data_IF_780140057876
#
_entry.id   IF_780140057876
#
_cell.length_a   1.000
_cell.length_b   1.000
_cell.length_c   1.000
_cell.angle_alpha   90.00
_cell.angle_beta   90.00
_cell.angle_gamma   90.00
#
_symmetry.space_group_name_H-M   'P 1'
#
loop_
_entity.id
_entity.type
_entity.pdbx_description
1 polymer ?
#
# COMPACT_ATOMS: atom_id res chain seq x y z
N UNK A 1 10.16 -19.18 -6.38
CA UNK A 1 11.35 -18.32 -7.18
C UNK A 1 10.79 -17.23 -6.12
N UNK A 2 11.67 -16.11 -6.12
CA UNK A 2 11.09 -14.88 -5.57
C UNK A 2 11.07 -14.21 -6.19
N UNK A 3 9.70 -13.37 -6.51
CA UNK A 3 9.95 -12.39 -7.35
C UNK A 3 9.99 -11.00 -6.74
N UNK A 4 10.62 -10.07 -7.49
CA UNK A 4 10.98 -8.05 -7.46
C UNK A 4 9.53 -7.95 -7.72
N UNK A 5 9.36 -6.53 -6.28
CA UNK A 5 8.45 -5.23 -7.33
C UNK A 5 8.27 -5.25 -8.36
N UNK A 6 7.62 -5.09 -9.45
CA UNK A 6 7.06 -4.36 -10.85
C UNK A 6 7.21 -3.10 -11.04
N UNK A 7 7.88 -2.44 -9.99
CA UNK A 7 7.98 -0.98 -10.01
C UNK A 7 9.01 -0.63 -9.16
N UNK A 8 10.08 0.37 -9.23
CA UNK A 8 10.76 0.86 -8.37
C UNK A 8 9.99 1.55 -7.54
N UNK A 9 10.69 2.04 -5.74
CA UNK A 9 9.90 2.49 -4.71
C UNK A 9 9.60 4.03 -5.35
N UNK A 10 10.95 4.35 -5.78
CA UNK A 10 10.80 6.13 -6.10
C UNK A 10 10.26 6.57 -7.18
N UNK A 11 10.04 5.35 -7.90
CA UNK A 11 9.05 5.78 -9.23
C UNK A 11 7.57 5.94 -9.15
N UNK A 12 7.30 7.11 -8.10
CA UNK A 12 5.87 7.33 -7.65
C UNK A 12 4.91 7.38 -9.11
N UNK A 13 5.41 7.87 -10.14
CA UNK A 13 4.21 8.28 -11.44
C UNK A 13 4.55 7.42 -12.33
N UNK A 14 4.94 5.91 -11.74
CA UNK A 14 5.14 5.05 -12.97
C UNK A 14 3.96 4.25 -13.42
N UNK A 15 3.84 3.57 -14.37
CA UNK A 15 2.57 3.03 -14.94
C UNK A 15 2.45 1.80 -14.25
N UNK A 16 1.45 1.15 -13.92
CA UNK A 16 -0.13 1.51 -14.22
C UNK A 16 -0.24 2.97 -13.27
N UNK A 17 -1.20 3.70 -13.80
CA UNK A 17 -1.92 4.96 -12.98
C UNK A 17 -1.18 6.01 -12.96
N UNK A 18 0.35 6.57 -13.19
CA UNK A 18 0.84 7.47 -13.74
C UNK A 18 0.73 8.78 -12.61
N UNK A 19 1.24 10.22 -13.47
CA UNK A 19 0.51 10.94 -12.45
C UNK A 19 -1.11 11.16 -11.90
N UNK A 20 -1.61 10.13 -12.20
CA UNK A 20 -3.18 10.51 -11.92
C UNK A 20 -3.15 9.52 -9.95
N UNK A 21 -2.56 8.59 -10.29
CA UNK A 21 -2.59 7.80 -8.95
C UNK A 21 -1.62 8.15 -8.03
N UNK A 22 -0.55 9.29 -8.32
CA UNK A 22 0.59 9.81 -7.23
C UNK A 22 0.09 11.32 -7.05
N UNK A 23 -0.99 11.93 -7.60
CA UNK A 23 -1.84 12.80 -7.41
C UNK A 23 -3.19 12.34 -6.24
N UNK A 24 -3.55 11.49 -6.51
CA UNK A 24 -4.26 10.61 -5.84
C UNK A 24 -3.87 10.42 -4.10
N UNK A 25 -2.85 9.56 -4.13
CA UNK A 25 -2.03 9.67 -2.87
C UNK A 25 -2.04 10.45 -2.29
N UNK A 26 -1.29 11.49 -3.06
CA UNK A 26 -0.69 12.57 -1.91
C UNK A 26 -1.76 13.72 -1.69
N UNK A 27 -2.99 13.82 -2.14
CA UNK A 27 -4.20 14.87 -2.30
C UNK A 27 -4.91 13.91 -1.24
N UNK A 28 -4.97 12.01 -1.12
CA UNK A 28 -5.96 12.16 -0.04
C UNK A 28 -5.43 10.32 -0.09
N UNK A 29 -4.35 10.60 0.75
CA UNK A 29 -3.43 8.93 1.12
C UNK A 29 -4.52 8.41 1.54
N UNK A 30 -5.05 8.53 2.64
CA UNK A 30 -6.22 7.55 3.37
C UNK A 30 -7.11 6.98 2.47
N UNK A 31 -7.43 7.55 1.35
CA UNK A 31 -8.45 7.04 0.11
C UNK A 31 -7.51 6.26 -0.77
N UNK A 32 -6.13 6.47 -0.96
CA UNK A 32 -5.57 6.07 -1.80
C UNK A 32 -5.60 4.76 -1.48
N UNK A 33 -4.97 4.30 0.23
CA UNK A 33 -5.08 3.73 0.51
C UNK A 33 -6.21 2.83 0.73
N UNK A 34 -7.30 2.84 1.09
CA UNK A 34 -8.47 2.40 1.03
C UNK A 34 -8.50 1.76 -0.20
N UNK A 35 -8.69 2.35 -1.13
CA UNK A 35 -8.51 2.08 -2.76
C UNK A 35 -7.92 0.60 -2.99
N UNK A 36 -6.58 0.69 -2.57
CA UNK A 36 -5.59 -0.65 -2.55
C UNK A 36 -6.12 -1.46 -2.06
N UNK A 37 -6.74 -1.25 -0.34
CA UNK A 37 -7.00 -2.33 0.69
C UNK A 37 -8.17 -3.10 0.14
N UNK A 38 -8.86 -2.48 -1.06
CA UNK A 38 -9.90 -2.81 -1.38
C UNK A 38 -9.59 -3.95 -2.34
N UNK A 39 -9.14 -3.81 -3.07
CA UNK A 39 -8.78 -5.03 -4.08
C UNK A 39 -7.79 -6.32 -3.50
N UNK A 40 -7.44 -5.39 -2.06
CA UNK A 40 -6.95 -7.12 -1.55
C UNK A 40 -8.53 -7.77 -0.57
N UNK A 41 -8.59 -9.50 -1.06
CA UNK A 41 -9.61 -9.66 -0.49
C UNK A 41 -10.13 -9.42 1.16
N UNK A 42 -11.02 -9.75 1.17
CA UNK A 42 -12.18 -10.33 2.55
C UNK A 42 -10.67 -10.92 3.44
N UNK A 43 -10.87 -10.46 4.47
CA UNK A 43 -9.92 -10.91 5.56
C UNK A 43 -8.46 -11.44 5.26
N UNK A 44 -7.94 -10.75 4.04
CA UNK A 44 -6.66 -10.51 4.50
C UNK A 44 -5.38 -9.68 5.18
N UNK A 45 -6.15 -8.24 4.77
CA UNK A 45 -5.68 -7.26 5.67
C UNK A 45 -6.49 -6.83 6.57
N UNK A 46 -6.88 -5.91 7.80
CA UNK A 46 -7.20 -4.79 8.58
C UNK A 46 -8.48 -4.06 7.22
N UNK A 47 -9.33 -4.51 7.26
CA UNK A 47 -10.62 -4.16 6.31
C UNK A 47 -10.21 -4.12 4.69
N UNK A 48 -9.62 -5.74 4.49
CA UNK A 48 -9.55 -6.00 3.07
C UNK A 48 -11.18 -5.93 2.74
N UNK A 49 -11.08 -5.49 1.69
CA UNK A 49 -12.10 -5.59 0.90
C UNK A 49 -13.97 -4.89 0.86
N UNK A 50 -12.46 -3.86 1.91
CA UNK A 50 -13.77 -2.79 2.47
C UNK A 50 -12.83 -0.86 2.64
N UNK A 51 -13.24 -0.47 1.07
CA UNK A 51 -12.32 0.67 1.15
C UNK A 51 -12.70 1.94 2.27
N UNK A 52 -14.12 2.08 2.37
CA UNK A 52 -14.50 2.93 3.24
C UNK A 52 -13.85 2.60 4.54
N UNK A 53 -13.91 1.30 5.55
CA UNK A 53 -13.13 1.21 6.41
C UNK A 53 -12.02 1.22 6.54
N UNK A 54 -11.44 0.48 4.97
CA UNK A 54 -9.49 1.05 5.49
C UNK A 54 -9.58 2.41 5.32
N UNK A 55 -10.11 3.29 4.77
CA UNK A 55 -9.69 4.70 4.71
C UNK A 55 -10.04 5.31 5.91
N UNK A 56 -10.84 5.04 6.79
CA UNK A 56 -11.28 5.36 7.79
C UNK A 56 -10.30 5.10 9.18
N UNK A 57 -9.99 3.62 8.82
CA UNK A 57 -8.82 2.82 9.71
C UNK A 57 -7.39 3.51 9.57
N UNK A 58 -7.13 3.87 8.22
CA UNK A 58 -6.13 4.56 7.96
C UNK A 58 -5.87 5.87 8.29
N UNK A 59 -7.22 6.40 8.67
CA UNK A 59 -7.43 8.40 8.73
C UNK A 59 -6.93 8.35 10.43
N UNK A 60 -7.79 7.61 11.31
CA UNK A 60 -7.92 6.94 12.81
C UNK A 60 -6.52 6.63 13.12
N UNK A 61 -5.76 5.79 12.18
CA UNK A 61 -4.53 5.53 12.82
C UNK A 61 -3.15 6.13 12.53
N UNK A 62 -3.25 7.44 11.69
CA UNK A 62 -2.65 8.40 11.43
C UNK A 62 -2.25 9.65 12.46
N UNK A 63 -3.90 9.66 12.96
CA UNK A 63 -3.92 10.82 13.61
C UNK A 63 -3.19 10.19 15.07
N UNK A 64 -3.25 9.28 15.59
CA UNK A 64 -2.13 8.85 16.63
C UNK A 64 -1.07 7.84 16.08
N UNK A 65 -0.73 8.17 15.25
CA UNK A 65 0.81 8.10 14.56
C UNK A 65 1.04 6.84 14.60
N UNK A 66 0.12 5.65 14.28
CA UNK A 66 0.70 3.99 14.52
C UNK A 66 0.09 3.86 13.12
N UNK A 67 0.17 4.70 12.15
CA UNK A 67 -0.44 4.32 10.58
C UNK A 67 0.30 3.16 9.86
N UNK A 68 1.13 3.74 10.61
CA UNK A 68 2.68 2.81 9.88
C UNK A 68 2.60 1.30 10.36
N UNK A 69 2.32 1.03 11.22
CA UNK A 69 1.98 -0.48 11.88
C UNK A 69 0.99 -1.34 10.49
N UNK A 70 -0.39 -0.74 10.40
CA UNK A 70 -1.66 -0.88 9.43
C UNK A 70 -0.93 -1.39 8.27
N UNK A 71 0.05 -0.20 7.67
CA UNK A 71 0.56 -0.13 6.57
C UNK A 71 1.63 -1.29 6.18
N UNK A 72 2.21 -1.27 7.20
CA UNK A 72 3.46 -2.62 7.05
C UNK A 72 2.84 -4.03 7.04
N UNK A 73 1.59 -4.06 7.67
CA UNK A 73 1.17 -5.29 7.78
C UNK A 73 0.54 -5.44 6.24
N UNK A 74 -0.50 -4.34 5.62
CA UNK A 74 -0.26 -4.37 4.38
C UNK A 74 0.15 -4.25 3.06
N UNK A 75 1.53 -4.41 3.12
CA UNK A 75 2.88 -4.42 2.53
C UNK A 75 3.19 -5.76 3.00
N UNK A 76 3.54 -6.22 3.87
CA UNK A 76 3.48 -7.65 3.96
C UNK A 76 3.10 -8.79 3.35
N UNK A 77 1.77 -8.45 3.55
CA UNK A 77 1.02 -9.14 3.11
C UNK A 77 0.27 -9.42 1.58
N UNK A 78 0.76 -8.20 0.76
CA UNK A 78 1.20 -8.21 -0.23
C UNK A 78 2.44 -8.87 -1.22
N UNK A 79 3.71 -8.52 -0.32
CA UNK A 79 4.52 -9.06 -0.56
C UNK A 79 4.46 -10.56 -0.86
N UNK A 80 4.13 -10.96 0.38
CA UNK A 80 3.41 -12.69 0.90
C UNK A 80 2.75 -13.56 -0.24
N UNK A 81 1.32 -12.34 -0.47
CA UNK A 81 0.77 -12.84 -1.73
C UNK A 81 1.01 -13.08 -3.15
N UNK A 82 2.17 -12.44 -3.65
CA UNK A 82 2.71 -12.51 -4.82
C UNK A 82 4.00 -12.89 -4.60
N UNK A 83 4.81 -13.39 -3.48
CA UNK A 83 5.92 -14.06 -3.87
C UNK A 83 6.72 -12.86 -3.77
N UNK A 84 7.18 -11.85 -3.36
CA UNK A 84 8.06 -10.77 -3.19
C UNK A 84 9.03 -10.60 -1.61
N UNK A 85 10.52 -10.85 -2.47
CA UNK A 85 11.13 -11.02 -1.05
C UNK A 85 11.86 -9.56 0.02
N UNK A 86 12.14 -9.99 0.62
CA UNK A 86 11.89 -8.97 1.97
C UNK A 86 11.52 -8.94 3.39
N UNK A 87 11.49 -8.12 3.78
CA UNK A 87 11.65 -8.42 5.33
C UNK A 87 10.28 -7.19 6.02
N UNK A 88 9.56 -7.59 6.97
CA UNK A 88 8.61 -6.57 7.50
C UNK A 88 8.77 -5.55 8.32
N UNK A 89 10.37 -5.50 8.69
CA UNK A 89 11.70 -4.43 9.30
C UNK A 89 11.79 -3.39 7.83
N UNK A 90 11.97 -3.87 7.04
CA UNK A 90 11.91 -3.36 5.91
C UNK A 90 11.05 -1.97 5.16
N UNK A 91 9.74 -2.58 5.66
CA UNK A 91 8.38 -2.71 5.26
C UNK A 91 8.74 -1.27 5.94
N UNK A 92 8.24 -1.09 7.10
CA UNK A 92 8.65 -0.44 8.26
C UNK A 92 9.16 1.05 8.19
N UNK A 93 10.29 0.89 7.83
CA UNK A 93 11.37 1.62 7.32
C UNK A 93 10.86 2.54 6.24
N UNK A 94 10.54 1.39 5.03
CA UNK A 94 9.62 2.15 3.90
C UNK A 94 8.50 3.02 4.02
N UNK A 95 7.58 2.67 4.70
CA UNK A 95 6.41 3.22 5.06
C UNK A 95 6.42 4.30 5.76
N UNK A 96 7.22 4.50 7.05
CA UNK A 96 8.16 5.57 7.65
C UNK A 96 8.40 6.54 6.75
N UNK A 97 9.37 6.24 5.90
CA UNK A 97 10.09 6.65 5.16
C UNK A 97 9.35 7.47 4.08
N UNK A 98 8.74 6.38 3.60
CA UNK A 98 7.83 7.62 2.20
C UNK A 98 6.64 6.87 2.28
N UNK A 99 5.25 7.14 2.82
CA UNK A 99 3.85 6.16 2.75
C UNK A 99 3.70 6.11 1.54
N UNK A 100 4.12 7.38 1.09
CA UNK A 100 2.93 7.80 -0.16
C UNK A 100 3.83 7.07 -1.55
N UNK A 101 4.79 6.93 -1.47
CA UNK A 101 5.87 6.15 -2.08
C UNK A 101 5.62 4.51 -2.28
N UNK A 102 5.05 3.64 -0.89
CA UNK A 102 4.92 2.46 -0.62
C UNK A 102 3.19 2.67 -1.06
N UNK A 103 2.47 3.47 -0.59
CA UNK A 103 1.18 3.35 -1.59
C UNK A 103 0.67 3.15 -2.56
N UNK A 104 2.03 4.26 -3.63
CA UNK A 104 1.66 4.20 -4.94
C UNK A 104 2.40 2.61 -5.34
N UNK A 105 3.39 2.15 -4.65
CA UNK A 105 4.26 1.05 -5.52
C UNK A 105 3.11 -0.01 -5.33
N UNK A 106 2.79 -0.55 -4.05
CA UNK A 106 1.69 -1.40 -3.49
C UNK A 106 0.47 -1.32 -4.58
N UNK A 107 -0.25 -0.08 -4.70
CA UNK A 107 -1.30 -0.13 -5.37
C UNK A 107 -0.94 -0.42 -6.99
N UNK A 108 0.32 -0.07 -7.54
CA UNK A 108 0.42 -0.34 -8.85
C UNK A 108 0.79 -2.11 -8.64
N UNK A 109 1.42 -2.90 -8.26
CA UNK A 109 1.41 -3.96 -7.80
C UNK A 109 0.52 -4.67 -7.97
N UNK A 110 -0.61 -4.26 -7.09
CA UNK A 110 -2.20 -5.27 -7.04
C UNK A 110 -2.52 -4.53 -8.08
N UNK A 111 -2.45 -3.68 -8.97
CA UNK A 111 -3.33 -3.24 -10.16
C UNK A 111 -2.10 -4.28 -11.33
N UNK A 112 -1.63 -4.64 -11.25
CA UNK A 112 -0.48 -5.47 -12.40
C UNK A 112 -0.58 -6.79 -12.14
N UNK A 113 -0.89 -7.32 -10.87
CA UNK A 113 -0.93 -8.73 -10.58
C UNK A 113 -2.06 -9.49 -9.99
N UNK A 114 -3.53 -8.15 -9.73
CA UNK A 114 -4.23 -8.85 -8.97
C UNK A 114 -5.52 -8.66 -10.07
#
# INVERSE_FOLDING_TARGET
MSGEWSTGFCSWCAEPGGAATCLYAWCCPCCAYGSEVEKLGAGEVVCGGNCYGACLCYYLTSLIGVCCILHMGTRSRIREKYGIAGSSCNDCLLTMCCPLCAICQETREVTKRG
#
